data_IF_374564605378
#
_entry.id   IF_374564605378
#
_cell.length_a   1.000
_cell.length_b   1.000
_cell.length_c   1.000
_cell.angle_alpha   90.00
_cell.angle_beta   90.00
_cell.angle_gamma   90.00
#
_symmetry.space_group_name_H-M   'P 1'
#
loop_
_entity.id
_entity.type
_entity.pdbx_description
1 polymer ?
#
# COMPACT_ATOMS: atom_id res chain seq x y z
N UNK A 1 -44.35 48.18 47.75
CA UNK A 1 -43.26 47.31 48.97
C UNK A 1 -43.46 45.63 49.22
N UNK A 2 -42.46 44.86 49.59
CA UNK A 2 -42.74 44.15 49.63
C UNK A 2 -43.44 42.94 48.04
N UNK A 3 -41.87 41.51 48.06
CA UNK A 3 -41.21 41.38 48.36
C UNK A 3 -40.60 40.19 47.11
N UNK A 4 -39.28 40.09 47.30
CA UNK A 4 -38.76 39.16 46.40
C UNK A 4 -38.89 37.61 46.92
N UNK A 5 -38.13 36.82 46.05
CA UNK A 5 -37.71 35.33 45.78
C UNK A 5 -38.92 34.64 45.93
N UNK A 6 -38.72 33.08 45.44
CA UNK A 6 -37.15 32.39 44.51
C UNK A 6 -37.88 31.75 43.69
N UNK A 7 -36.69 31.59 43.12
CA UNK A 7 -35.79 30.49 41.82
C UNK A 7 -35.95 29.28 41.80
N UNK A 8 -36.23 28.02 41.48
CA UNK A 8 -35.87 26.72 41.33
C UNK A 8 -37.13 25.98 40.12
N UNK A 9 -36.47 25.91 39.15
CA UNK A 9 -36.52 24.68 38.32
C UNK A 9 -34.97 24.88 37.28
N UNK A 10 -33.81 24.10 37.47
CA UNK A 10 -32.57 23.62 36.81
C UNK A 10 -32.59 22.41 36.46
N UNK A 11 -32.77 22.13 34.69
CA UNK A 11 -32.39 20.82 34.35
C UNK A 11 -33.33 20.34 33.29
N UNK A 12 -33.19 19.90 32.00
CA UNK A 12 -32.17 19.38 31.60
C UNK A 12 -31.97 19.42 30.25
N UNK A 13 -31.64 20.45 29.20
CA UNK A 13 -31.31 20.36 28.47
C UNK A 13 -30.34 19.28 27.91
N UNK A 14 -31.26 18.44 27.53
CA UNK A 14 -30.14 17.22 26.88
C UNK A 14 -29.23 17.49 25.26
N UNK A 15 -28.64 18.46 25.47
CA UNK A 15 -27.50 18.50 24.94
C UNK A 15 -27.14 17.06 24.05
N UNK A 16 -27.50 16.54 23.37
CA UNK A 16 -26.93 15.58 22.20
C UNK A 16 -26.04 16.55 21.50
N UNK A 17 -24.15 16.59 22.43
CA UNK A 17 -23.70 16.60 21.63
C UNK A 17 -22.98 15.29 21.24
N UNK A 18 -23.65 14.68 19.77
CA UNK A 18 -22.90 13.74 18.87
C UNK A 18 -21.65 14.31 18.35
N UNK A 19 -20.59 13.84 19.45
CA UNK A 19 -19.23 14.51 19.63
C UNK A 19 -19.09 13.01 18.15
N UNK A 20 -19.15 14.02 17.12
CA UNK A 20 -18.45 13.38 15.39
C UNK A 20 -17.08 13.34 15.89
N UNK A 21 -16.45 12.36 16.71
CA UNK A 21 -14.97 12.03 15.91
C UNK A 21 -14.88 12.52 14.79
N UNK A 22 -14.41 13.31 14.02
CA UNK A 22 -13.99 13.43 12.58
C UNK A 22 -12.67 12.85 13.12
N UNK A 23 -12.20 11.84 12.32
CA UNK A 23 -11.22 11.03 11.90
C UNK A 23 -11.09 11.74 10.55
N UNK A 24 -10.22 12.82 10.80
CA UNK A 24 -9.30 13.49 9.89
C UNK A 24 -8.57 12.66 9.04
N UNK A 25 -9.33 11.58 8.05
CA UNK A 25 -8.87 11.35 6.76
C UNK A 25 -7.47 11.72 6.17
N UNK A 26 -6.37 11.50 6.74
CA UNK A 26 -5.05 11.98 6.21
C UNK A 26 -5.01 11.99 4.68
N UNK A 27 -5.30 13.26 3.56
CA UNK A 27 -5.26 13.45 2.18
C UNK A 27 -4.90 12.15 1.66
N UNK A 28 -3.40 11.26 2.03
CA UNK A 28 -3.26 10.48 1.50
C UNK A 28 -3.51 9.05 1.55
N UNK A 29 -4.59 8.42 2.83
CA UNK A 29 -5.38 7.39 3.07
C UNK A 29 -6.22 7.52 1.33
N UNK A 30 -5.86 5.23 1.54
CA UNK A 30 -6.79 4.95 0.33
C UNK A 30 -7.63 4.14 1.11
N UNK A 31 -8.82 3.88 0.52
CA UNK A 31 -9.93 2.66 1.57
C UNK A 31 -9.52 1.29 0.10
N UNK A 32 -9.36 1.38 -0.86
CA UNK A 32 -9.25 0.20 -1.82
C UNK A 32 -7.69 0.28 -2.31
N UNK A 33 -7.61 -0.90 -3.08
CA UNK A 33 -6.18 -1.07 -3.77
C UNK A 33 -6.12 -0.01 -5.19
N UNK A 34 -5.16 0.94 -5.10
CA UNK A 34 -4.97 1.39 -6.05
C UNK A 34 -3.49 1.05 -6.90
N UNK A 35 -3.99 0.71 -8.39
CA UNK A 35 -3.06 -0.01 -9.34
C UNK A 35 -2.22 0.89 -9.74
N UNK A 36 -1.26 2.22 -9.91
CA UNK A 36 -0.86 2.53 -11.12
C UNK A 36 0.50 2.13 -11.97
N UNK A 37 0.49 2.03 -13.31
CA UNK A 37 1.24 1.80 -14.07
C UNK A 37 1.91 2.96 -14.49
N UNK A 38 3.42 2.35 -14.68
CA UNK A 38 4.61 3.77 -13.95
C UNK A 38 5.42 3.51 -15.57
N UNK A 39 5.41 1.57 -16.13
CA UNK A 39 6.05 1.86 -16.78
C UNK A 39 5.90 0.66 -17.19
N UNK A 40 5.62 0.18 -18.79
CA UNK A 40 5.02 -1.28 -18.86
C UNK A 40 6.08 -1.48 -20.42
N UNK A 41 7.00 -2.38 -20.70
CA UNK A 41 7.73 -3.18 -21.86
C UNK A 41 6.62 -2.80 -23.06
N UNK A 42 7.27 -2.56 -24.19
CA UNK A 42 7.07 -2.83 -25.92
C UNK A 42 6.14 -4.19 -25.72
N UNK A 43 6.80 -5.21 -25.76
CA UNK A 43 6.75 -6.57 -25.63
C UNK A 43 6.17 -7.11 -24.17
N UNK A 44 4.86 -8.27 -23.81
CA UNK A 44 4.57 -8.56 -22.98
C UNK A 44 4.49 -10.11 -22.99
N UNK A 45 5.92 -10.40 -23.40
CA UNK A 45 6.16 -12.08 -23.52
C UNK A 45 5.77 -13.03 -22.23
N UNK A 46 6.13 -12.50 -21.47
CA UNK A 46 5.82 -12.92 -20.16
C UNK A 46 5.29 -12.20 -18.65
N UNK A 47 4.29 -12.83 -18.72
CA UNK A 47 2.98 -12.43 -17.61
C UNK A 47 3.17 -12.70 -16.42
N UNK A 48 2.80 -12.23 -15.12
CA UNK A 48 2.89 -13.15 -14.06
C UNK A 48 1.60 -13.40 -13.72
N UNK A 49 1.09 -14.96 -13.52
CA UNK A 49 -0.14 -15.38 -12.97
C UNK A 49 -0.14 -15.74 -11.59
N UNK A 50 -1.17 -16.12 -11.13
CA UNK A 50 -1.08 -17.02 -9.81
C UNK A 50 -0.59 -18.54 -9.91
N UNK A 51 0.53 -18.49 -8.74
CA UNK A 51 1.25 -19.26 -8.41
C UNK A 51 2.28 -19.53 -9.13
N UNK A 52 2.32 -18.33 -9.96
CA UNK A 52 3.96 -17.93 -10.53
C UNK A 52 5.19 -17.85 -9.39
N UNK A 53 6.57 -18.03 -9.60
CA UNK A 53 7.43 -17.99 -8.59
C UNK A 53 8.17 -16.71 -9.49
N UNK A 54 7.45 -14.96 -8.57
CA UNK A 54 8.13 -14.21 -9.41
C UNK A 54 9.41 -13.18 -8.41
N UNK A 55 10.02 -12.34 -9.10
CA UNK A 55 11.41 -11.91 -8.35
C UNK A 55 11.04 -10.07 -8.76
N UNK A 56 10.91 -9.34 -7.55
CA UNK A 56 10.15 -7.93 -7.50
C UNK A 56 10.83 -7.44 -7.00
N UNK A 57 11.57 -6.06 -7.42
CA UNK A 57 12.02 -4.92 -6.88
C UNK A 57 11.42 -3.87 -6.34
N UNK A 58 11.50 -3.79 -5.38
CA UNK A 58 10.42 -2.47 -4.51
C UNK A 58 10.81 -1.39 -3.53
N UNK A 59 10.34 -0.17 -3.09
CA UNK A 59 10.57 0.99 -2.18
C UNK A 59 9.05 0.90 -1.87
N UNK A 60 9.30 0.38 -0.33
CA UNK A 60 8.41 0.83 0.71
C UNK A 60 8.20 2.41 1.10
N UNK A 61 7.22 3.00 1.19
CA UNK A 61 6.73 4.02 1.80
C UNK A 61 5.96 4.71 2.31
N UNK A 62 5.58 5.21 3.50
CA UNK A 62 4.49 5.73 4.29
C UNK A 62 3.67 7.07 3.37
N UNK A 63 2.93 7.27 3.51
CA UNK A 63 1.79 8.47 2.88
C UNK A 63 3.07 9.87 2.93
N UNK A 64 3.00 9.77 3.94
CA UNK A 64 4.27 11.00 4.29
C UNK A 64 5.44 11.10 3.94
N UNK A 65 6.15 10.36 3.14
CA UNK A 65 7.09 9.66 2.20
C UNK A 65 7.83 9.02 2.98
N UNK A 66 8.08 8.72 4.05
CA UNK A 66 8.99 8.12 4.94
C UNK A 66 9.36 6.91 4.40
N UNK A 67 10.67 6.47 3.54
CA UNK A 67 10.86 4.65 3.50
C UNK A 67 10.97 4.01 4.72
N UNK A 68 10.13 2.62 4.69
CA UNK A 68 10.68 1.70 5.82
C UNK A 68 11.53 0.93 5.11
N UNK A 69 11.28 0.46 4.10
CA UNK A 69 12.07 -0.81 3.21
C UNK A 69 12.15 -0.71 1.61
N UNK A 70 13.74 -1.10 1.48
CA UNK A 70 13.84 -1.20 -0.10
C UNK A 70 14.24 -1.79 -0.83
N UNK A 71 14.19 -2.94 -1.81
CA UNK A 71 15.46 -3.90 -2.15
C UNK A 71 16.07 -3.44 -2.90
N UNK A 72 16.37 -2.03 -3.40
CA UNK A 72 16.73 -1.23 -4.57
C UNK A 72 17.95 -0.86 -3.69
N UNK A 73 18.24 -0.50 -2.28
CA UNK A 73 19.43 -0.44 -1.47
C UNK A 73 20.07 -1.38 -0.83
N UNK A 74 19.27 -2.76 -1.00
CA UNK A 74 20.26 -3.77 -0.96
C UNK A 74 20.39 -4.48 -1.93
N UNK A 75 20.34 -4.10 -3.36
CA UNK A 75 20.46 -4.76 -4.35
C UNK A 75 20.47 -5.96 -4.70
N UNK A 76 18.94 -6.39 -4.39
CA UNK A 76 18.83 -7.56 -3.88
C UNK A 76 16.57 -7.83 -4.15
N UNK A 77 16.32 -8.15 -5.28
CA UNK A 77 15.14 -8.57 -5.11
C UNK A 77 14.36 -9.30 -4.68
N UNK A 78 13.16 -9.38 -4.06
CA UNK A 78 12.30 -10.30 -3.22
C UNK A 78 11.83 -11.26 -4.06
N UNK A 79 11.86 -12.58 -3.64
CA UNK A 79 11.36 -14.16 -4.30
C UNK A 79 9.82 -14.36 -3.26
N UNK A 80 9.03 -14.44 -4.28
CA UNK A 80 7.59 -15.50 -3.37
C UNK A 80 6.94 -16.11 -4.58
N UNK A 81 5.74 -16.64 -4.02
CA UNK A 81 5.47 -17.17 -4.92
C UNK A 81 3.72 -16.13 -5.18
N UNK A 82 3.36 -15.91 -6.03
CA UNK A 82 1.66 -14.76 -6.54
C UNK A 82 0.52 -15.43 -6.29
N UNK A 83 -0.07 -15.01 -5.61
CA UNK A 83 -1.41 -14.89 -4.85
C UNK A 83 -1.75 -15.97 -4.04
N UNK A 84 -0.89 -16.53 -3.44
CA UNK A 84 -0.66 -17.54 -2.84
C UNK A 84 -0.83 -17.15 -0.90
N UNK A 85 -0.63 -15.89 -0.38
CA UNK A 85 -0.81 -15.46 0.70
C UNK A 85 0.56 -15.55 1.51
N UNK A 86 1.64 -15.73 0.49
CA UNK A 86 3.18 -15.81 1.01
C UNK A 86 3.50 -13.98 1.43
N UNK A 87 2.98 -13.34 0.56
CA UNK A 87 3.28 -11.71 1.05
C UNK A 87 1.74 -11.14 1.02
N UNK A 88 2.04 -9.37 1.89
CA UNK A 88 0.68 -8.74 1.66
C UNK A 88 -0.86 -9.25 1.05
N UNK A 89 -1.55 -8.93 1.13
CA UNK A 89 -2.83 -9.21 -0.32
C UNK A 89 -2.55 -8.26 -1.21
N UNK A 90 -2.58 -6.87 -1.06
CA UNK A 90 -2.05 -5.74 -1.92
C UNK A 90 -1.11 -5.74 -3.12
N UNK A 91 -0.32 -6.86 -2.47
CA UNK A 91 1.15 -7.26 -3.24
C UNK A 91 0.10 -8.52 -4.30
N UNK A 92 -0.16 -9.33 -3.75
CA UNK A 92 -0.88 -10.70 -4.23
C UNK A 92 -1.85 -10.06 -5.35
N UNK A 93 -2.86 -8.78 -4.71
CA UNK A 93 -3.58 -8.42 -6.00
C UNK A 93 -3.04 -7.46 -6.98
N UNK A 94 -2.02 -6.79 -6.80
CA UNK A 94 -1.47 -5.39 -7.34
C UNK A 94 -0.44 -5.84 -8.07
N UNK A 95 0.33 -6.97 -8.39
CA UNK A 95 0.95 -7.49 -9.35
C UNK A 95 0.61 -8.83 -10.32
N UNK A 96 -0.51 -9.03 -10.04
CA UNK A 96 -1.41 -10.40 -11.21
C UNK A 96 -1.10 -9.28 -12.46
N UNK A 97 -0.91 -10.14 -13.48
CA UNK A 97 -0.91 -10.05 -14.81
C UNK A 97 0.51 -8.23 -15.06
N UNK A 98 1.10 -8.41 -14.43
CA UNK A 98 2.54 -7.57 -14.44
C UNK A 98 3.34 -8.03 -16.05
N UNK A 99 3.75 -7.38 -16.65
CA UNK A 99 4.53 -8.33 -17.86
C UNK A 99 6.14 -8.07 -16.93
N UNK A 100 6.92 -8.75 -17.01
CA UNK A 100 8.40 -8.88 -16.99
C UNK A 100 9.18 -7.68 -17.21
N UNK A 101 9.60 -6.82 -16.28
CA UNK A 101 10.04 -5.28 -16.65
C UNK A 101 9.84 -4.38 -16.68
N UNK A 102 7.44 -4.91 -16.22
CA UNK A 102 6.98 -3.76 -15.87
C UNK A 102 6.97 -3.11 -14.29
N UNK A 103 6.88 -1.35 -13.95
CA UNK A 103 7.03 -0.75 -12.98
C UNK A 103 5.45 -0.40 -12.79
N UNK A 104 5.24 -0.48 -11.28
CA UNK A 104 3.96 0.06 -10.78
C UNK A 104 4.06 0.59 -9.74
N UNK A 105 3.10 1.46 -9.64
CA UNK A 105 3.12 1.79 -8.25
C UNK A 105 1.66 1.45 -7.34
N UNK A 106 1.99 1.04 -6.35
CA UNK A 106 1.10 0.21 -5.87
C UNK A 106 0.80 1.21 -4.38
N UNK A 107 -0.72 1.96 -4.48
CA UNK A 107 -1.26 2.66 -3.25
C UNK A 107 -2.10 1.40 -2.20
N UNK A 108 -1.90 0.54 -1.44
CA UNK A 108 -2.44 -0.63 -0.48
C UNK A 108 -3.22 0.05 0.69
N UNK A 109 -4.40 0.12 0.82
CA UNK A 109 -5.04 0.14 2.00
C UNK A 109 -4.77 -0.47 3.37
N UNK A 110 -4.74 0.06 4.38
CA UNK A 110 -4.17 -0.88 5.78
C UNK A 110 -5.09 -2.62 6.02
N UNK A 111 -6.29 -2.57 5.60
CA UNK A 111 -6.73 -3.77 5.23
C UNK A 111 -6.30 -4.69 4.39
N UNK A 112 -5.34 -4.42 3.39
CA UNK A 112 -4.56 -4.90 2.29
C UNK A 112 -2.36 -5.29 2.70
N UNK A 113 -2.80 -4.13 3.64
CA UNK A 113 -1.40 -4.26 4.47
C UNK A 113 -1.22 -4.62 5.58
N UNK A 114 -1.07 -4.53 6.71
CA UNK A 114 -0.40 -4.62 8.08
C UNK A 114 -1.90 -4.05 8.78
N UNK A 115 -2.92 -4.19 8.52
CA UNK A 115 -3.87 -3.84 9.03
C UNK A 115 -3.65 -2.88 10.27
N UNK A 116 -4.72 -2.71 11.42
CA UNK A 116 -4.51 -2.02 12.66
C UNK A 116 -3.10 -2.11 13.32
N UNK A 117 -2.72 -3.28 13.55
CA UNK A 117 -1.53 -3.34 14.15
C UNK A 117 -0.17 -2.90 13.53
N UNK A 118 -0.38 -2.51 12.40
CA UNK A 118 0.55 -2.62 11.94
C UNK A 118 2.01 -3.49 11.64
N UNK A 119 3.16 -3.01 11.48
CA UNK A 119 4.58 -3.45 11.81
C UNK A 119 5.68 -2.89 12.28
N UNK A 120 5.40 -2.54 13.97
CA UNK A 120 5.87 -1.67 14.81
C UNK A 120 7.30 -2.23 14.33
N UNK A 121 8.83 -1.22 14.61
CA UNK A 121 8.40 0.02 14.75
C UNK A 121 7.81 0.80 13.47
N UNK A 122 8.10 0.65 12.31
CA UNK A 122 8.30 1.10 11.30
C UNK A 122 6.95 1.19 10.10
N UNK A 123 5.80 0.61 10.35
CA UNK A 123 4.66 0.60 9.68
C UNK A 123 3.71 1.23 10.96
N UNK A 124 3.16 2.09 11.37
CA UNK A 124 1.92 2.06 12.26
C UNK A 124 0.74 1.58 11.82
N UNK A 125 -0.01 1.13 12.88
CA UNK A 125 -1.59 0.74 12.68
C UNK A 125 -2.21 1.61 11.68
N UNK A 126 -2.98 0.92 10.98
CA UNK A 126 -3.80 1.67 10.08
C UNK A 126 -3.36 2.36 9.00
N UNK A 127 -1.74 2.08 8.80
CA UNK A 127 -1.35 3.16 7.46
C UNK A 127 -1.71 2.20 6.30
N UNK A 128 -1.60 3.26 5.59
CA UNK A 128 -1.59 3.40 3.74
C UNK A 128 -0.32 2.74 3.53
N UNK A 129 -0.52 2.06 2.41
CA UNK A 129 1.35 1.74 2.16
C UNK A 129 1.29 2.33 0.78
N UNK A 130 2.63 2.74 0.43
CA UNK A 130 3.04 3.33 -1.29
C UNK A 130 4.32 2.66 -1.79
N UNK A 131 4.26 1.50 -2.62
CA UNK A 131 5.52 0.64 -3.12
C UNK A 131 5.53 0.81 -4.48
N UNK A 132 6.49 1.66 -4.75
CA UNK A 132 7.12 1.94 -6.38
C UNK A 132 7.87 0.07 -6.47
N UNK A 133 7.46 -0.45 -7.29
CA UNK A 133 7.30 -1.68 -7.83
C UNK A 133 8.17 -2.15 -9.55
N UNK A 134 9.11 -3.14 -9.53
CA UNK A 134 9.73 -3.47 -10.60
C UNK A 134 9.92 -5.14 -10.64
N UNK A 135 8.85 -5.62 -11.62
CA UNK A 135 8.78 -7.35 -11.88
C UNK A 135 10.09 -7.72 -12.97
N UNK A 136 10.88 -8.33 -12.08
CA UNK A 136 11.90 -8.96 -12.36
C UNK A 136 12.35 -10.17 -12.88
N UNK A 137 11.68 -11.18 -12.82
CA UNK A 137 11.46 -12.08 -12.93
C UNK A 137 10.13 -12.99 -12.66
N UNK A 138 9.47 -13.88 -14.02
CA UNK A 138 9.04 -14.93 -13.64
C UNK A 138 9.24 -16.07 -14.04
N UNK A 139 9.06 -17.50 -12.69
CA UNK A 139 9.80 -18.61 -12.80
C UNK A 139 11.07 -18.61 -13.31
N UNK A 140 11.85 -17.59 -12.85
CA UNK A 140 13.46 -17.55 -13.01
C UNK A 140 13.57 -16.62 -14.49
N UNK A 141 12.62 -16.74 -15.31
CA UNK A 141 13.00 -16.19 -16.58
C UNK A 141 13.02 -14.47 -16.61
N UNK A 142 14.25 -13.60 -16.70
CA UNK A 142 14.35 -12.07 -16.34
C UNK A 142 13.35 -11.52 -17.87
N UNK A 143 13.51 -10.02 -18.34
CA UNK A 143 12.68 -9.81 -19.27
C UNK A 143 13.89 -9.97 -20.54
N UNK A 144 12.92 -10.26 -21.42
CA UNK A 144 13.87 -10.69 -22.71
C UNK A 144 14.42 -9.41 -23.01
N UNK A 145 15.62 -9.66 -22.90
CA UNK A 145 16.32 -8.32 -23.55
C UNK A 145 16.67 -8.53 -25.11
N UNK A 146 15.89 -7.48 -25.62
CA UNK A 146 16.60 -7.08 -26.92
C UNK A 146 17.95 -6.88 -26.95
N UNK A 147 18.62 -7.53 -27.45
CA UNK A 147 20.07 -7.70 -27.82
C UNK A 147 20.66 -6.65 -26.90
N UNK A 148 20.88 -6.66 -25.38
CA UNK A 148 22.16 -5.31 -25.37
C UNK A 148 23.51 -5.52 -25.10
N UNK A 149 23.58 -5.14 -26.82
CA UNK A 149 25.32 -5.09 -26.82
C UNK A 149 26.26 -5.36 -25.84
N UNK A 150 26.62 -6.60 -25.29
CA UNK A 150 28.22 -6.21 -24.48
C UNK A 150 28.83 -7.56 -25.23
N UNK A 151 29.54 -6.39 -26.70
CA UNK A 151 30.80 -6.65 -27.38
C UNK A 151 31.14 -5.71 -27.92
N UNK A 152 32.27 -4.97 -26.43
CA UNK A 152 33.31 -4.69 -27.27
C UNK A 152 34.40 -4.42 -25.70
#
# INVERSE_FOLDING_TARGET
>A
MSSASAMKAVGVLLLFTVITLAYAKNSGDVTELQIGVKFKPQKCDLQAHKGDKIKVHYRGKLTDGTVFDSSFERGDPIEFELGTGQVIPGWDQGLLGACVGEKRKLKIPSKLGYGDNGSPPKIPGGATLIFDTELVAVNGQPPSEGKAEKEL
#
